data_IF_809700350489
#
_entry.id   IF_809700350489
#
_cell.length_a   1.000
_cell.length_b   1.000
_cell.length_c   1.000
_cell.angle_alpha   90.00
_cell.angle_beta   90.00
_cell.angle_gamma   90.00
#
_symmetry.space_group_name_H-M   'P 1'
#
loop_
_entity.id
_entity.type
_entity.pdbx_description
1 polymer ?
#
# COMPACT_ATOMS: atom_id res chain seq x y z
N UNK A 1 3.82 -28.41 -27.91
CA UNK A 1 5.04 -27.44 -27.68
C UNK A 1 4.55 -26.62 -26.77
N UNK A 2 4.26 -26.87 -25.53
CA UNK A 2 3.45 -25.63 -24.24
C UNK A 2 3.27 -26.71 -23.26
N UNK A 3 4.10 -27.14 -22.63
CA UNK A 3 4.21 -28.20 -21.34
C UNK A 3 5.03 -27.74 -20.68
N UNK A 4 6.20 -27.05 -20.81
CA UNK A 4 7.51 -26.16 -20.33
C UNK A 4 7.06 -25.04 -19.60
N UNK A 5 5.98 -24.36 -19.71
CA UNK A 5 6.07 -22.61 -19.38
C UNK A 5 4.42 -22.80 -17.95
N UNK A 6 3.96 -23.77 -17.88
CA UNK A 6 2.89 -24.18 -16.78
C UNK A 6 3.81 -24.14 -15.43
N UNK A 7 5.04 -23.99 -14.91
CA UNK A 7 5.28 -23.83 -13.91
C UNK A 7 5.48 -22.10 -13.90
N UNK A 8 6.13 -21.96 -14.56
CA UNK A 8 6.42 -20.53 -14.66
C UNK A 8 5.33 -19.99 -14.80
N UNK A 9 4.25 -19.67 -15.41
CA UNK A 9 2.91 -18.95 -15.19
C UNK A 9 2.27 -19.46 -14.00
N UNK A 10 2.21 -20.63 -13.52
CA UNK A 10 2.01 -21.01 -11.68
C UNK A 10 2.58 -20.10 -10.84
N UNK A 11 3.94 -19.79 -11.14
CA UNK A 11 4.46 -19.14 -9.96
C UNK A 11 4.61 -17.74 -10.31
N UNK A 12 4.80 -17.04 -11.54
CA UNK A 12 4.32 -15.63 -11.46
C UNK A 12 3.11 -15.13 -11.60
N UNK A 13 2.16 -16.31 -11.44
CA UNK A 13 0.55 -15.96 -11.45
C UNK A 13 0.11 -15.67 -9.95
N UNK A 14 1.20 -16.45 -8.81
CA UNK A 14 0.90 -16.51 -7.32
C UNK A 14 1.74 -15.51 -7.27
N UNK A 15 2.93 -14.81 -7.68
CA UNK A 15 3.33 -13.62 -6.89
C UNK A 15 2.59 -12.36 -7.60
N UNK A 16 2.13 -12.53 -8.76
CA UNK A 16 0.94 -11.45 -8.79
C UNK A 16 -0.11 -11.08 -8.32
N UNK A 17 -0.58 -12.35 -7.74
CA UNK A 17 -1.85 -11.98 -6.82
C UNK A 17 -1.62 -11.69 -5.37
N UNK A 18 -0.33 -11.94 -4.76
CA UNK A 18 0.76 -11.39 -3.55
C UNK A 18 0.83 -10.36 -3.58
N UNK A 19 1.76 -9.68 -4.71
CA UNK A 19 1.93 -8.37 -4.75
C UNK A 19 0.37 -7.39 -4.72
N UNK A 20 -0.46 -7.75 -5.90
CA UNK A 20 -1.86 -7.26 -5.46
C UNK A 20 -1.90 -7.23 -4.24
N UNK A 21 -2.48 -8.21 -3.03
CA UNK A 21 -2.39 -8.06 -1.81
C UNK A 21 -2.09 -7.35 -1.21
N UNK A 22 -0.48 -7.22 -1.10
CA UNK A 22 -0.24 -6.47 -0.77
C UNK A 22 -0.03 -4.82 -0.94
N UNK A 23 -0.18 -4.57 -2.56
CA UNK A 23 -0.52 -3.32 -2.46
C UNK A 23 -1.91 -2.74 -2.03
N UNK A 24 -3.08 -3.72 -1.88
CA UNK A 24 -4.09 -3.26 -1.04
C UNK A 24 -3.61 -3.12 0.26
N UNK A 25 -3.15 -4.32 0.55
CA UNK A 25 -2.73 -3.42 2.20
C UNK A 25 -1.92 -1.98 2.71
N UNK A 26 -1.04 -1.87 1.63
CA UNK A 26 -0.44 -0.61 1.64
C UNK A 26 -1.16 0.78 2.08
N UNK A 27 -2.22 0.29 0.93
CA UNK A 27 -3.14 1.38 0.60
C UNK A 27 -4.21 1.43 1.97
N UNK A 28 -4.82 0.77 2.43
CA UNK A 28 -5.46 0.55 3.57
C UNK A 28 -4.67 0.70 4.59
N UNK A 29 -3.47 0.85 5.18
CA UNK A 29 -2.65 1.83 6.17
C UNK A 29 -2.38 2.55 5.50
N UNK A 30 -2.21 3.00 4.43
CA UNK A 30 -2.10 4.59 4.15
C UNK A 30 -3.38 5.19 4.13
N UNK A 31 -4.31 5.01 4.05
CA UNK A 31 -5.90 5.84 4.71
C UNK A 31 -6.24 5.65 6.01
N UNK A 32 -5.43 4.67 6.86
CA UNK A 32 -5.68 4.97 8.06
C UNK A 32 -4.69 5.38 9.07
N UNK A 33 -3.85 5.94 8.17
CA UNK A 33 -2.98 6.75 8.80
C UNK A 33 -4.18 7.81 9.60
N UNK A 34 -4.92 8.97 8.67
CA UNK A 34 -5.89 9.99 8.80
C UNK A 34 -7.17 9.65 9.47
N UNK A 35 -7.22 8.35 8.78
CA UNK A 35 -8.88 6.99 9.10
C UNK A 35 -9.76 8.22 8.33
N UNK A 36 -9.51 9.10 7.38
CA UNK A 36 -9.86 9.64 6.72
C UNK A 36 -10.27 9.11 5.32
N UNK A 37 -11.37 8.65 3.80
CA UNK A 37 -10.88 8.63 2.79
C UNK A 37 -11.53 9.62 1.56
N UNK A 38 -10.45 9.98 1.61
CA UNK A 38 -10.61 11.58 0.52
C UNK A 38 -11.10 10.50 -1.08
N UNK A 39 -11.47 11.52 -1.98
CA UNK A 39 -12.39 11.31 -3.06
C UNK A 39 -11.16 10.55 -4.09
N UNK A 40 -9.49 11.11 -3.79
CA UNK A 40 -8.60 10.84 -4.21
C UNK A 40 -8.17 9.27 -4.28
N UNK A 41 -8.24 8.96 -2.98
CA UNK A 41 -7.52 7.45 -2.95
C UNK A 41 -9.16 6.39 -2.60
N UNK A 42 -10.48 6.72 -2.34
CA UNK A 42 -11.27 6.49 -3.35
C UNK A 42 -11.32 6.46 -4.87
N UNK A 43 -10.42 6.74 -5.65
CA UNK A 43 -10.49 6.54 -6.52
C UNK A 43 -9.61 5.52 -6.94
N UNK A 44 -8.29 5.68 -6.38
CA UNK A 44 -7.22 4.76 -6.00
C UNK A 44 -7.84 3.01 -5.65
N UNK A 45 -8.44 3.41 -4.77
CA UNK A 45 -9.01 1.81 -4.40
C UNK A 45 -10.04 1.10 -5.44
N UNK A 46 -11.14 2.25 -5.86
CA UNK A 46 -11.92 2.04 -7.56
C UNK A 46 -11.20 1.22 -8.56
N UNK A 47 -9.46 1.70 -8.61
CA UNK A 47 -9.31 1.18 -9.89
C UNK A 47 -8.47 -0.09 -9.27
N UNK A 48 -8.53 0.09 -8.48
CA UNK A 48 -7.91 -1.21 -8.03
C UNK A 48 -8.82 -2.58 -8.01
N UNK A 49 -9.97 -2.27 -7.55
CA UNK A 49 -11.23 -2.93 -7.66
C UNK A 49 -11.53 -3.57 -9.34
N UNK A 50 -11.42 -2.56 -9.63
CA UNK A 50 -11.77 -2.77 -11.20
C UNK A 50 -10.89 -3.18 -12.02
N UNK A 51 -9.31 -3.41 -11.57
CA UNK A 51 -8.41 -3.82 -12.32
C UNK A 51 -8.89 -5.46 -12.00
N UNK A 52 -9.19 -5.82 -10.95
CA UNK A 52 -9.31 -7.00 -10.18
C UNK A 52 -10.93 -7.75 -10.57
N UNK A 53 -11.57 -7.17 -11.13
CA UNK A 53 -12.96 -7.63 -11.41
C UNK A 53 -13.13 -9.14 -12.02
N UNK A 54 -12.37 -9.28 -12.74
CA UNK A 54 -12.28 -10.54 -13.57
C UNK A 54 -11.90 -11.94 -12.55
N UNK A 55 -11.08 -11.16 -11.59
CA UNK A 55 -10.78 -12.29 -10.90
C UNK A 55 -11.96 -12.53 -10.06
N UNK A 56 -13.01 -11.86 -9.63
CA UNK A 56 -14.01 -11.83 -8.71
C UNK A 56 -14.80 -13.20 -8.03
N UNK A 57 -14.82 -13.89 -8.97
CA UNK A 57 -15.27 -15.49 -8.56
C UNK A 57 -14.07 -16.24 -8.23
N UNK A 58 -12.44 -16.00 -8.23
CA UNK A 58 -11.59 -16.53 -8.13
C UNK A 58 -10.87 -16.41 -6.46
N UNK A 59 -10.72 -17.67 -5.80
CA UNK A 59 -9.70 -17.17 -4.63
C UNK A 59 -8.63 -16.45 -4.83
N UNK A 60 -8.32 -15.76 -4.09
CA UNK A 60 -8.70 -15.12 -2.72
C UNK A 60 -9.34 -14.12 -3.22
N UNK A 61 -9.36 -13.26 -4.65
CA UNK A 61 -10.67 -12.12 -4.56
C UNK A 61 -12.04 -12.27 -4.49
N UNK A 62 -12.85 -13.72 -4.49
CA UNK A 62 -14.20 -13.92 -4.36
C UNK A 62 -14.08 -13.60 -2.66
N UNK A 63 -12.63 -13.52 -1.59
CA UNK A 63 -13.17 -12.90 -0.44
C UNK A 63 -12.87 -11.77 -0.13
N UNK A 64 -12.10 -11.15 -1.13
CA UNK A 64 -11.11 -9.91 -0.76
C UNK A 64 -12.12 -8.52 -1.48
N UNK A 65 -12.33 -8.87 -2.63
CA UNK A 65 -13.52 -7.45 -3.08
C UNK A 65 -14.66 -7.65 -3.01
N UNK A 66 -15.71 -8.11 -2.22
CA UNK A 66 -16.67 -7.98 -1.44
C UNK A 66 -16.50 -7.37 -0.13
N UNK A 67 -15.60 -7.47 0.56
CA UNK A 67 -15.31 -7.28 1.66
C UNK A 67 -14.79 -5.38 1.30
N UNK A 68 -14.00 -4.80 0.60
CA UNK A 68 -13.41 -3.71 0.36
C UNK A 68 -14.66 -3.26 -0.38
N UNK A 69 -15.29 -3.70 -0.85
CA UNK A 69 -16.11 -3.15 -1.60
C UNK A 69 -17.73 -2.53 -0.20
N UNK A 70 -17.91 -3.47 0.43
CA UNK A 70 -18.86 -3.24 1.47
C UNK A 70 -18.19 -2.25 2.57
N UNK A 71 -16.72 -1.79 2.72
CA UNK A 71 -16.45 -1.23 3.79
C UNK A 71 -16.38 0.46 2.54
N UNK A 72 -16.23 0.21 1.21
CA UNK A 72 -15.97 1.56 0.92
C UNK A 72 -17.29 2.29 0.60
N UNK A 73 -18.22 1.52 1.19
CA UNK A 73 -20.17 1.95 0.28
C UNK A 73 -20.60 2.77 1.01
N UNK A 74 -19.87 3.46 2.18
CA UNK A 74 -20.42 4.73 2.83
C UNK A 74 -19.11 6.05 2.64
N UNK A 75 -17.86 5.67 2.10
CA UNK A 75 -16.71 6.42 2.06
C UNK A 75 -15.88 6.85 3.06
N UNK A 76 -16.32 5.95 4.18
CA UNK A 76 -15.71 5.83 5.21
C UNK A 76 -14.95 4.82 6.03
N UNK A 77 -13.75 4.44 6.14
CA UNK A 77 -13.18 3.47 7.28
C UNK A 77 -12.97 3.23 8.15
N UNK A 78 -14.01 2.79 8.59
CA UNK A 78 -14.20 2.38 10.43
C UNK A 78 -12.71 1.47 10.50
N UNK A 79 -12.31 1.84 12.05
CA UNK A 79 -11.44 0.61 12.84
C UNK A 79 -11.33 -0.73 12.40
N UNK A 80 -13.04 -0.99 12.52
CA UNK A 80 -13.42 -2.45 12.51
C UNK A 80 -12.94 -2.91 11.40
N UNK A 81 -13.52 -2.32 9.88
CA UNK A 81 -13.38 -2.41 8.89
C UNK A 81 -11.70 -2.56 8.24
N UNK A 82 -10.90 -1.53 8.83
CA UNK A 82 -9.68 -1.69 8.62
C UNK A 82 -9.12 -3.10 8.66
N UNK A 83 -9.06 -3.09 10.45
CA UNK A 83 -8.73 -4.43 10.88
C UNK A 83 -9.36 -5.52 10.06
N UNK A 84 -10.49 -5.66 9.55
CA UNK A 84 -11.58 -6.86 9.12
C UNK A 84 -10.55 -7.07 7.22
N UNK A 85 -10.26 -6.01 7.01
CA UNK A 85 -9.79 -6.01 5.39
C UNK A 85 -8.01 -6.59 5.66
N UNK A 86 -7.61 -5.96 6.60
CA UNK A 86 -6.17 -6.66 7.21
C UNK A 86 -6.26 -8.13 7.78
N UNK A 87 -6.76 -8.30 8.24
CA UNK A 87 -7.13 -9.76 8.63
C UNK A 87 -7.38 -10.89 7.36
N UNK A 88 -8.12 -9.98 6.49
CA UNK A 88 -8.25 -10.86 5.42
C UNK A 88 -7.00 -11.24 4.45
N UNK A 89 -6.74 -10.04 4.07
CA UNK A 89 -5.93 -10.05 3.17
C UNK A 89 -4.12 -11.15 3.94
N UNK A 90 -4.10 -10.97 5.30
CA UNK A 90 -3.04 -11.30 5.80
C UNK A 90 -3.01 -12.91 6.25
N UNK A 91 -4.30 -13.56 6.81
CA UNK A 91 -4.63 -15.02 6.45
C UNK A 91 -4.59 -15.37 4.95
N UNK A 92 -4.62 -14.37 4.08
CA UNK A 92 -4.23 -15.21 2.30
C UNK A 92 -3.27 -14.84 1.71
N UNK A 93 -2.55 -14.61 2.33
CA UNK A 93 -1.05 -14.43 2.02
C UNK A 93 -0.19 -15.57 2.43
N UNK A 94 0.01 -16.51 1.29
CA UNK A 94 1.27 -17.86 1.84
C UNK A 94 2.12 -17.32 2.62
N UNK A 95 2.77 -17.80 3.09
CA UNK A 95 3.98 -17.60 3.78
C UNK A 95 5.40 -17.98 3.02
N UNK A 96 5.32 -18.95 2.22
CA UNK A 96 5.59 -20.12 1.68
C UNK A 96 6.77 -20.10 0.50
N UNK A 97 6.65 -18.12 0.02
CA UNK A 97 6.69 -17.74 -1.29
C UNK A 97 7.19 -16.63 -0.99
N UNK A 98 6.99 -15.79 -0.10
CA UNK A 98 7.56 -14.46 0.21
C UNK A 98 8.61 -13.99 0.92
N UNK A 99 9.47 -13.07 0.06
CA UNK A 99 10.60 -12.75 1.05
C UNK A 99 10.15 -11.21 1.56
N UNK A 100 9.80 -11.69 2.96
CA UNK A 100 9.20 -10.46 3.48
C UNK A 100 9.79 -8.98 3.08
N UNK A 101 11.13 -8.80 3.23
CA UNK A 101 11.68 -7.82 2.65
C UNK A 101 11.03 -7.35 1.55
N UNK A 102 10.94 -7.82 0.56
CA UNK A 102 10.14 -7.68 -1.02
C UNK A 102 8.77 -7.37 -0.54
N UNK A 103 7.92 -8.08 0.12
CA UNK A 103 6.42 -7.81 0.13
C UNK A 103 6.73 -6.36 1.01
N UNK A 104 7.29 -6.12 2.24
CA UNK A 104 6.89 -4.86 2.58
C UNK A 104 7.44 -3.66 2.23
N UNK A 105 8.75 -3.62 1.18
CA UNK A 105 8.88 -2.98 0.20
C UNK A 105 7.65 -2.65 -0.62
N UNK A 106 7.11 -3.69 -1.08
CA UNK A 106 5.82 -3.11 -1.76
C UNK A 106 4.61 -2.37 -1.38
N UNK A 107 4.47 -2.96 0.22
CA UNK A 107 3.80 -1.93 1.10
C UNK A 107 4.14 -0.75 1.03
N UNK A 108 5.31 -0.25 1.33
CA UNK A 108 6.07 1.12 1.63
C UNK A 108 5.53 1.83 0.02
N UNK A 109 5.63 1.08 -1.13
CA UNK A 109 5.20 1.72 -2.63
C UNK A 109 3.72 1.92 -2.64
N UNK A 110 3.04 1.15 -1.81
CA UNK A 110 1.69 1.89 -1.31
C UNK A 110 1.10 2.53 -0.93
N UNK A 111 1.73 2.60 0.83
CA UNK A 111 1.79 3.61 1.27
C UNK A 111 2.00 4.96 0.70
N UNK A 112 3.30 5.29 0.39
CA UNK A 112 3.74 6.05 -0.07
C UNK A 112 2.90 6.78 -1.55
N UNK A 113 2.39 5.99 -2.22
CA UNK A 113 0.96 5.97 -3.31
C UNK A 113 -0.02 6.28 -3.00
N UNK A 114 -0.68 6.42 -1.56
CA UNK A 114 -1.36 6.78 -1.09
C UNK A 114 -1.57 8.34 -0.30
N UNK A 115 -0.47 8.22 -0.17
CA UNK A 115 -0.23 9.42 0.79
C UNK A 115 0.14 10.54 -0.67
N UNK A 116 0.56 10.62 -1.69
CA UNK A 116 0.62 11.11 -3.17
C UNK A 116 -0.73 11.83 -3.39
N UNK A 117 -1.62 10.94 -3.15
CA UNK A 117 -2.84 10.88 -4.05
C UNK A 117 -3.60 11.76 -4.41
N UNK A 118 -3.93 12.84 -3.18
CA UNK A 118 -4.29 13.45 -3.09
C UNK A 118 -3.52 15.06 -3.44
N UNK A 119 -2.47 15.03 -3.74
CA UNK A 119 -1.57 15.97 -3.98
C UNK A 119 -1.07 16.95 -2.83
N UNK A 120 -1.62 16.68 -1.63
CA UNK A 120 -1.36 17.12 -0.64
C UNK A 120 -0.88 16.03 0.84
N UNK A 121 0.81 16.92 1.09
CA UNK A 121 1.48 15.59 1.86
C UNK A 121 1.19 16.35 3.55
N UNK A 122 0.40 15.96 4.30
CA UNK A 122 0.22 16.60 5.63
C UNK A 122 1.20 16.27 6.58
N UNK A 123 1.70 17.07 7.91
CA UNK A 123 2.47 16.34 8.63
C UNK A 123 1.70 14.72 9.16
N UNK A 124 0.53 14.66 9.68
CA UNK A 124 -0.04 13.88 10.03
C UNK A 124 0.41 12.39 9.45
N UNK A 125 0.16 12.53 8.03
CA UNK A 125 0.42 11.38 6.92
C UNK A 125 2.03 10.97 6.70
N UNK A 126 3.23 11.96 7.26
CA UNK A 126 4.48 12.07 7.66
C UNK A 126 4.88 11.17 8.53
N UNK A 127 3.44 11.81 9.55
CA UNK A 127 4.48 10.88 11.06
C UNK A 127 3.91 9.90 11.25
N UNK A 128 2.99 9.78 10.31
CA UNK A 128 2.47 7.74 10.11
C UNK A 128 3.58 7.28 9.50
N UNK A 129 3.82 7.95 8.30
CA UNK A 129 5.17 6.87 7.33
C UNK A 129 6.15 7.16 8.29
N UNK A 130 6.52 8.04 9.12
CA UNK A 130 7.78 7.89 10.44
C UNK A 130 7.77 6.48 11.39
N UNK A 131 6.49 6.16 11.57
CA UNK A 131 6.08 5.17 12.60
C UNK A 131 6.25 3.96 12.36
N UNK A 132 5.53 3.68 10.49
CA UNK A 132 5.42 2.98 9.96
C UNK A 132 7.40 2.22 9.60
N UNK A 133 8.43 3.37 9.22
CA UNK A 133 9.43 3.43 9.16
C UNK A 133 10.45 2.38 10.01
N UNK A 134 9.93 3.47 11.55
CA UNK A 134 10.26 2.49 12.41
C UNK A 134 9.80 1.17 12.66
N UNK A 135 8.60 0.83 12.44
CA UNK A 135 8.60 -0.53 12.74
C UNK A 135 8.68 -1.61 12.07
N UNK A 136 9.56 -1.05 10.45
CA UNK A 136 9.88 -2.56 9.64
C UNK A 136 11.45 -1.67 9.33
N UNK A 137 11.82 -1.73 10.83
CA UNK A 137 13.58 -1.64 10.76
C UNK A 137 14.40 -2.42 10.06
N UNK A 138 13.84 -3.91 9.97
CA UNK A 138 14.07 -4.98 9.39
C UNK A 138 15.07 -4.46 7.36
N UNK A 139 14.22 -3.77 6.72
CA UNK A 139 14.08 -2.84 5.76
C UNK A 139 15.57 -2.10 5.58
N UNK A 140 15.85 -1.88 6.75
CA UNK A 140 17.73 -0.92 6.33
C UNK A 140 18.67 -1.62 6.00
N UNK A 141 19.20 -0.69 4.99
CA UNK A 141 20.14 -0.92 3.95
C UNK A 141 19.49 -1.18 2.88
N UNK A 142 17.97 -1.43 2.69
CA UNK A 142 17.57 -1.59 1.22
C UNK A 142 16.94 -0.39 0.53
N UNK A 143 17.29 -0.05 -0.53
CA UNK A 143 16.48 0.93 -1.44
C UNK A 143 14.92 0.74 -1.54
N UNK A 144 13.95 1.89 -1.43
CA UNK A 144 14.07 3.06 -0.62
C UNK A 144 13.98 3.24 0.36
N UNK A 145 14.11 2.57 1.79
CA UNK A 145 13.84 2.53 2.71
C UNK A 145 14.63 3.33 3.80
N UNK A 146 16.15 3.40 3.86
CA UNK A 146 16.84 4.18 4.09
C UNK A 146 16.69 5.86 3.46
N UNK A 147 16.70 6.12 2.21
CA UNK A 147 16.21 7.27 1.79
C UNK A 147 15.16 8.01 2.13
N UNK A 148 13.79 7.21 1.95
CA UNK A 148 12.46 8.07 2.48
C UNK A 148 12.77 8.35 3.98
N UNK A 149 13.16 7.15 5.15
CA UNK A 149 13.36 7.65 6.17
C UNK A 149 14.06 8.73 6.82
N UNK A 150 15.17 8.94 5.65
CA UNK A 150 16.03 10.39 5.87
C UNK A 150 15.40 11.45 5.71
N UNK A 151 14.41 11.39 4.24
CA UNK A 151 14.17 12.47 3.90
C UNK A 151 12.88 12.72 4.90
N UNK A 152 11.66 11.80 5.46
CA UNK A 152 10.90 12.09 6.44
C UNK A 152 11.22 12.44 7.54
N UNK A 153 12.19 12.03 8.01
CA UNK A 153 13.15 12.39 9.06
C UNK A 153 13.17 14.19 9.08
N UNK A 154 14.44 14.33 8.46
CA UNK A 154 14.67 15.55 7.94
C UNK A 154 13.40 16.75 7.88
N UNK A 155 12.32 16.71 6.98
CA UNK A 155 11.35 17.68 7.20
C UNK A 155 10.60 17.41 8.44
N UNK A 156 10.47 16.46 9.16
CA UNK A 156 10.25 16.41 10.40
C UNK A 156 10.66 16.82 11.65
N UNK A 157 11.52 17.47 11.41
CA UNK A 157 12.33 17.80 12.30
C UNK A 157 12.42 18.91 12.99
N UNK A 158 11.47 19.99 12.79
CA UNK A 158 11.21 21.75 12.53
C UNK A 158 9.41 21.38 12.89
N UNK A 159 8.88 20.37 12.84
CA UNK A 159 7.21 20.21 12.83
C UNK A 159 6.23 21.05 12.35
N UNK A 160 7.19 21.17 10.73
CA UNK A 160 6.45 22.09 9.54
C UNK A 160 6.69 21.59 8.65
N UNK A 161 5.61 21.82 7.49
CA UNK A 161 6.27 21.02 6.16
C UNK A 161 5.91 22.73 5.30
N UNK A 162 6.67 23.39 4.87
CA UNK A 162 7.13 24.09 4.30
C UNK A 162 6.61 23.80 2.98
N UNK A 163 6.60 24.72 1.95
CA UNK A 163 6.15 24.88 0.71
C UNK A 163 7.44 23.86 -0.49
N UNK A 164 7.83 24.33 0.04
CA UNK A 164 9.54 23.85 -0.56
C UNK A 164 9.93 22.51 -0.35
N UNK A 165 9.46 22.31 0.93
CA UNK A 165 9.44 20.92 1.33
C UNK A 165 8.34 19.92 0.64
N UNK A 166 7.38 20.30 0.63
CA UNK A 166 6.23 19.31 -0.05
C UNK A 166 6.45 19.43 -1.40
N UNK A 167 7.10 20.04 -2.05
CA UNK A 167 7.32 20.02 -3.65
C UNK A 167 8.31 19.06 -3.79
N UNK A 168 8.81 18.90 -2.98
CA UNK A 168 10.45 17.59 -2.87
C UNK A 168 10.04 16.76 -2.30
N UNK A 169 9.29 16.48 -1.30
CA UNK A 169 8.53 15.43 -0.80
C UNK A 169 7.16 14.74 -1.79
N UNK A 170 6.75 15.57 -2.30
CA UNK A 170 5.44 15.63 -3.38
C UNK A 170 6.30 14.46 -4.22
N UNK A 171 7.49 15.45 -5.34
CA UNK A 171 8.09 15.39 -6.43
C UNK A 171 9.00 13.53 -6.57
N UNK A 172 9.99 13.42 -4.92
CA UNK A 172 10.32 12.55 -4.85
C UNK A 172 9.69 11.11 -4.86
N UNK A 173 8.74 11.13 -3.69
CA UNK A 173 7.41 10.09 -3.60
C UNK A 173 6.66 9.75 -5.14
N UNK A 174 6.23 10.81 -5.42
CA UNK A 174 5.61 10.55 -7.39
C UNK A 174 6.77 9.70 -7.75
N UNK A 175 7.85 10.46 -7.66
CA UNK A 175 8.45 9.36 -9.18
C UNK A 175 8.86 7.66 -8.28
N UNK A 176 9.04 8.04 -7.05
CA UNK A 176 9.38 6.76 -6.76
C UNK A 176 8.01 5.46 -6.47
N UNK A 177 6.84 5.80 -6.43
CA UNK A 177 5.33 5.42 -7.01
C UNK A 177 4.82 5.24 -8.50
N UNK A 178 5.92 5.90 -9.32
CA UNK A 178 5.72 5.99 -11.02
C UNK A 178 6.07 4.54 -11.23
#
# INVERSE_FOLDING_TARGET
MHQDHAPYFMFTGKARVEQSINSLLGMIEGIAIDREINSQELDFLAIWLEAHQQLRHRHPFNEIIPTVEQALADHVLTDEEHQDIVWLCRRLISDEFFDRATADIQRLHAVVGGIVADTQITEKELRGLADWIEEHDHLRGRWPYDEIGSLVTTVLADQKIDAQEHEMLFRYFSEFVA
#
